data_IF_539894311568
#
_entry.id   IF_539894311568
#
_cell.length_a   1.000
_cell.length_b   1.000
_cell.length_c   1.000
_cell.angle_alpha   90.00
_cell.angle_beta   90.00
_cell.angle_gamma   90.00
#
_symmetry.space_group_name_H-M   'P 1'
#
loop_
_entity.id
_entity.type
_entity.pdbx_description
1 polymer ?
#
# COMPACT_ATOMS: atom_id res chain seq x y z
N UNK A 1 -3.62 -17.65 5.10
CA UNK A 1 -2.58 -16.73 4.24
C UNK A 1 -1.69 -16.40 5.61
N UNK A 2 -0.30 -17.18 5.67
CA UNK A 2 0.63 -16.95 6.38
C UNK A 2 1.86 -15.74 5.22
N UNK A 3 1.76 -14.47 5.72
CA UNK A 3 2.74 -13.86 4.37
C UNK A 3 3.96 -14.27 5.89
N UNK A 4 4.58 -14.62 4.09
CA UNK A 4 5.79 -15.32 4.52
C UNK A 4 7.22 -14.75 4.61
N UNK A 5 6.84 -13.36 3.69
CA UNK A 5 8.36 -12.33 3.41
C UNK A 5 8.17 -11.03 3.21
N UNK A 6 8.30 -9.69 3.97
CA UNK A 6 7.95 -8.33 3.80
C UNK A 6 8.60 -8.40 2.37
N UNK A 7 8.45 -7.76 1.90
CA UNK A 7 9.33 -7.41 0.80
C UNK A 7 9.54 -5.41 1.25
N UNK A 8 8.98 -5.07 1.47
CA UNK A 8 8.67 -3.27 1.43
C UNK A 8 7.72 -3.20 2.38
N UNK A 9 7.83 -1.88 3.17
CA UNK A 9 7.19 -1.15 4.20
C UNK A 9 6.96 0.12 4.09
N UNK A 10 5.72 0.63 4.44
CA UNK A 10 5.55 2.00 4.07
C UNK A 10 4.96 2.67 4.78
N UNK A 11 5.68 3.80 5.73
CA UNK A 11 4.33 4.24 6.81
C UNK A 11 4.48 6.12 6.49
N UNK A 12 3.61 6.76 6.38
CA UNK A 12 2.74 7.63 5.71
C UNK A 12 2.16 8.31 7.27
N UNK A 13 1.98 9.52 7.19
CA UNK A 13 1.06 10.70 8.08
C UNK A 13 -0.26 10.09 6.95
N UNK A 14 -1.24 9.80 8.15
CA UNK A 14 -3.11 9.57 7.77
C UNK A 14 -3.56 10.77 7.10
N UNK A 15 -3.02 11.68 6.23
CA UNK A 15 -3.53 12.63 5.42
C UNK A 15 -3.66 12.68 3.64
N UNK A 16 -4.97 13.10 3.10
CA UNK A 16 -5.04 12.79 1.35
C UNK A 16 -3.98 12.89 0.43
N UNK A 17 -2.90 13.95 1.00
CA UNK A 17 -1.70 13.91 0.19
C UNK A 17 -1.32 12.79 -0.25
N UNK A 18 -0.65 12.10 0.90
CA UNK A 18 -0.04 11.03 1.57
C UNK A 18 -0.31 9.89 0.05
N UNK A 19 -1.79 9.88 -0.46
CA UNK A 19 -2.16 8.44 -1.57
C UNK A 19 -1.15 8.46 -2.14
N UNK A 20 -0.69 9.74 -3.14
CA UNK A 20 0.22 9.79 -3.99
C UNK A 20 1.25 9.24 -4.00
N UNK A 21 2.03 9.32 -2.51
CA UNK A 21 3.26 8.37 -2.34
C UNK A 21 2.89 7.25 -2.16
N UNK A 22 1.69 6.29 -1.46
CA UNK A 22 1.27 4.95 -1.55
C UNK A 22 1.50 4.34 -3.44
N UNK A 23 1.18 5.28 -4.16
CA UNK A 23 1.17 4.81 -5.95
C UNK A 23 1.89 4.72 -6.39
N UNK A 24 2.96 5.69 -6.11
CA UNK A 24 4.52 5.60 -5.94
C UNK A 24 4.77 4.42 -5.72
N UNK A 25 4.95 4.20 -4.38
CA UNK A 25 5.48 3.19 -3.63
C UNK A 25 5.29 1.86 -4.19
N UNK A 26 4.01 1.65 -4.56
CA UNK A 26 3.45 0.68 -5.23
C UNK A 26 4.10 0.25 -6.96
N UNK A 27 4.39 1.58 -7.56
CA UNK A 27 5.32 1.27 -8.97
C UNK A 27 6.67 0.72 -7.93
N UNK A 28 7.32 1.57 -7.18
CA UNK A 28 8.26 1.35 -7.05
C UNK A 28 8.99 -0.31 -6.33
N UNK A 29 8.05 -0.85 -6.24
CA UNK A 29 7.99 -2.52 -5.59
C UNK A 29 7.74 -2.94 -7.14
N UNK A 30 6.62 -3.08 -7.37
CA UNK A 30 6.53 -3.74 -8.52
C UNK A 30 6.93 -3.70 -9.85
N UNK A 31 7.73 -2.71 -9.81
CA UNK A 31 8.17 -2.18 -11.43
C UNK A 31 6.96 -1.78 -11.75
N UNK A 32 7.94 -0.06 -13.23
CA UNK A 32 6.76 0.43 -14.46
C UNK A 32 6.22 -1.19 -15.59
N UNK A 33 6.63 -1.90 -15.26
CA UNK A 33 6.03 -3.08 -16.32
C UNK A 33 5.44 -4.19 -15.90
N UNK A 34 4.83 -4.10 -14.77
CA UNK A 34 4.34 -5.29 -14.32
C UNK A 34 3.12 -5.34 -14.62
N UNK A 35 2.18 -5.80 -15.35
CA UNK A 35 0.75 -6.26 -16.12
C UNK A 35 0.03 -6.01 -14.40
N UNK A 36 -0.14 -6.03 -13.29
CA UNK A 36 -1.11 -5.19 -12.28
C UNK A 36 -1.00 -4.39 -11.63
N UNK A 37 0.28 -3.92 -12.11
CA UNK A 37 0.35 -2.20 -11.41
C UNK A 37 -0.90 -1.41 -11.30
N UNK A 38 -1.63 -0.60 -12.57
CA UNK A 38 -2.82 -0.02 -12.41
C UNK A 38 -3.98 -0.94 -11.15
N UNK A 39 -4.33 -1.88 -11.33
CA UNK A 39 -4.61 -2.33 -10.21
C UNK A 39 -4.35 -2.37 -9.18
N UNK A 40 -3.10 -2.91 -8.68
CA UNK A 40 -2.33 -2.47 -7.33
C UNK A 40 -2.27 -1.03 -6.87
N UNK A 41 -1.87 -0.56 -7.97
CA UNK A 41 -2.27 1.16 -8.07
C UNK A 41 -3.95 1.61 -6.80
N UNK A 42 -4.89 1.09 -7.60
CA UNK A 42 -5.80 1.26 -7.39
C UNK A 42 -6.55 0.77 -6.25
N UNK A 43 -5.93 -0.43 -5.45
CA UNK A 43 -6.24 -0.87 -4.34
C UNK A 43 -6.00 -0.72 -3.33
N UNK A 44 -4.33 0.24 -3.30
CA UNK A 44 -3.59 0.26 -2.42
C UNK A 44 -3.98 1.78 -1.92
N UNK A 45 -4.59 2.44 -2.75
CA UNK A 45 -5.03 4.03 -2.69
C UNK A 45 -6.28 4.01 -2.30
N UNK A 46 -7.89 2.74 -2.52
CA UNK A 46 -8.01 2.77 -1.66
C UNK A 46 -8.49 2.62 -0.55
N UNK A 47 -7.55 1.30 0.01
CA UNK A 47 -7.22 1.46 1.31
C UNK A 47 -6.73 2.38 2.12
N UNK A 48 -5.86 3.10 1.50
CA UNK A 48 -5.64 3.66 2.12
C UNK A 48 -6.16 5.44 2.48
N UNK A 49 -7.37 5.18 1.64
CA UNK A 49 -8.42 6.24 1.55
C UNK A 49 -9.08 5.77 2.76
N UNK A 50 -9.61 4.81 2.93
CA UNK A 50 -10.41 4.30 3.74
C UNK A 50 -9.35 4.36 5.18
N UNK A 51 -8.64 4.16 5.44
CA UNK A 51 -7.45 4.02 6.20
C UNK A 51 -7.91 5.32 6.99
N UNK A 52 -7.51 6.37 5.97
CA UNK A 52 -7.34 8.00 6.36
C UNK A 52 -8.77 8.53 6.57
N UNK A 53 -10.13 8.40 5.81
CA UNK A 53 -11.70 8.93 6.22
C UNK A 53 -12.09 8.35 7.17
N UNK A 54 -11.98 6.42 7.55
CA UNK A 54 -12.61 6.47 8.62
C UNK A 54 -12.29 5.56 9.98
N UNK A 55 -10.74 5.58 10.14
CA UNK A 55 -10.11 5.13 11.69
C UNK A 55 -9.39 6.51 11.85
N UNK A 56 -8.46 5.96 12.77
CA UNK A 56 -7.81 7.41 13.86
C UNK A 56 -6.68 7.45 12.97
N UNK A 57 -6.64 6.89 11.72
CA UNK A 57 -4.91 7.00 11.08
C UNK A 57 -4.97 8.43 10.39
N UNK A 58 -6.47 8.76 9.81
CA UNK A 58 -6.45 10.55 9.65
C UNK A 58 -6.58 11.45 11.06
N UNK A 59 -6.43 11.38 11.67
CA UNK A 59 -6.78 12.20 13.30
C UNK A 59 -5.57 12.25 13.87
N UNK A 60 -4.57 12.58 12.90
CA UNK A 60 -3.07 12.85 13.32
C UNK A 60 -2.15 11.39 13.44
N UNK A 61 -2.51 10.38 13.50
CA UNK A 61 -2.25 8.97 12.83
C UNK A 61 -1.15 8.41 11.67
N UNK A 62 -1.52 7.20 11.59
CA UNK A 62 -0.13 6.93 10.39
C UNK A 62 -0.72 5.90 9.35
N UNK A 63 -0.26 5.67 8.53
CA UNK A 63 -0.84 4.51 7.85
C UNK A 63 0.13 3.53 7.48
N UNK A 64 0.63 2.46 7.36
CA UNK A 64 1.66 1.50 6.87
C UNK A 64 1.13 0.76 6.35
N UNK A 65 1.80 0.48 4.80
CA UNK A 65 1.52 -0.27 3.78
C UNK A 65 2.52 -0.93 3.46
N UNK A 66 2.69 -2.23 3.35
CA UNK A 66 3.23 -3.25 3.36
C UNK A 66 2.92 -4.35 2.23
N UNK A 67 3.98 -4.14 1.33
CA UNK A 67 4.01 -5.54 0.45
C UNK A 67 4.47 -6.58 0.91
N UNK A 68 4.12 -8.24 0.69
CA UNK A 68 4.54 -9.19 1.21
C UNK A 68 4.83 -10.07 -0.13
N UNK A 69 5.84 -11.02 -0.17
CA UNK A 69 5.48 -12.41 -1.29
C UNK A 69 4.49 -13.30 -0.26
N UNK A 70 3.89 -14.16 -0.76
CA UNK A 70 3.40 -15.26 -0.32
C UNK A 70 4.33 -16.53 -0.99
N UNK A 71 4.85 -17.63 0.37
CA UNK A 71 5.81 -18.37 -0.23
C UNK A 71 4.19 -19.77 -0.54
N UNK A 72 4.30 -20.22 -1.81
CA UNK A 72 3.51 -21.39 -2.12
C UNK A 72 3.02 -21.01 -3.79
N UNK A 73 3.36 -22.11 -4.49
CA UNK A 73 3.28 -22.64 -5.94
C UNK A 73 1.67 -22.35 -5.90
N UNK A 74 1.32 -21.91 -6.58
CA UNK A 74 -0.30 -21.51 -7.37
C UNK A 74 -0.48 -22.77 -8.36
#
# INVERSE_FOLDING_TARGET
MAISEVIAALTLPGVERSAKHVRLFARDVLGEGHPSLGDVQTCVNEAFTNAVEHTASGRRGRVTVLFSVLDGDV
#
